data_IF_637073329370
#
_entry.id   IF_637073329370
#
_cell.length_a   1.000
_cell.length_b   1.000
_cell.length_c   1.000
_cell.angle_alpha   90.00
_cell.angle_beta   90.00
_cell.angle_gamma   90.00
#
_symmetry.space_group_name_H-M   'P 1'
#
loop_
_entity.id
_entity.type
_entity.pdbx_description
1 polymer ?
#
# COMPACT_ATOMS: atom_id res chain seq x y z
N UNK A 1 -4.65 -5.60 9.48
CA UNK A 1 -3.68 -6.29 9.46
C UNK A 1 -2.16 -5.29 8.48
N UNK A 2 -0.94 -5.26 9.08
CA UNK A 2 -0.30 -5.09 8.11
C UNK A 2 0.40 -6.29 7.20
N UNK A 3 1.27 -5.41 6.19
CA UNK A 3 1.40 -6.26 4.99
C UNK A 3 2.87 -6.86 5.20
N UNK A 4 3.00 -7.63 4.99
CA UNK A 4 4.51 -8.45 4.63
C UNK A 4 5.61 -7.33 4.39
N UNK A 5 6.90 -7.23 4.22
CA UNK A 5 7.56 -6.81 3.69
C UNK A 5 8.58 -7.61 3.00
N UNK A 6 9.50 -6.80 2.01
CA UNK A 6 10.38 -7.87 1.25
C UNK A 6 11.09 -8.88 2.14
N UNK A 7 11.36 -8.62 3.37
CA UNK A 7 12.40 -9.40 4.24
C UNK A 7 11.29 -10.36 4.60
N UNK A 8 10.11 -10.49 5.09
CA UNK A 8 9.41 -11.29 5.31
C UNK A 8 8.83 -12.01 4.82
N UNK A 9 8.66 -11.46 3.50
CA UNK A 9 8.75 -12.54 1.79
C UNK A 9 9.36 -13.78 1.40
N UNK A 10 10.72 -13.18 1.74
CA UNK A 10 11.92 -13.89 1.66
C UNK A 10 11.87 -15.07 2.72
N UNK A 11 11.45 -14.90 3.99
CA UNK A 11 11.43 -15.98 4.87
C UNK A 11 10.18 -16.55 4.42
N UNK A 12 9.21 -16.02 3.52
CA UNK A 12 8.31 -17.04 3.40
C UNK A 12 8.20 -18.36 1.97
N UNK A 13 9.08 -17.47 1.54
CA UNK A 13 10.05 -18.08 0.73
C UNK A 13 11.23 -19.15 0.36
N UNK A 14 11.72 -19.47 2.24
CA UNK A 14 12.06 -20.06 2.77
C UNK A 14 13.66 -19.93 2.97
N UNK A 15 14.03 -18.57 2.36
CA UNK A 15 15.09 -18.04 2.86
C UNK A 15 15.42 -18.19 3.86
N UNK A 16 16.87 -17.98 4.38
CA UNK A 16 17.41 -18.29 5.68
C UNK A 16 18.08 -16.84 6.25
N UNK A 17 18.23 -16.52 7.25
CA UNK A 17 18.51 -15.31 8.28
C UNK A 17 19.82 -14.85 7.73
N UNK A 18 20.72 -15.52 7.35
CA UNK A 18 22.24 -16.03 6.96
C UNK A 18 22.38 -15.30 5.31
N UNK A 19 21.43 -15.79 4.43
CA UNK A 19 21.34 -14.99 3.24
C UNK A 19 21.29 -13.91 3.16
N UNK A 20 19.82 -13.76 4.11
CA UNK A 20 19.12 -12.08 3.67
C UNK A 20 20.71 -11.19 4.30
N UNK A 21 21.09 -11.59 5.57
CA UNK A 21 22.28 -10.85 6.18
C UNK A 21 23.62 -10.44 5.29
N UNK A 22 23.76 -11.79 4.26
CA UNK A 22 24.75 -11.35 3.38
C UNK A 22 24.43 -10.59 2.27
N UNK A 23 23.41 -10.08 2.03
CA UNK A 23 23.01 -9.16 0.88
C UNK A 23 22.98 -7.91 1.72
N UNK A 24 22.59 -7.61 3.02
CA UNK A 24 22.63 -6.42 4.05
C UNK A 24 24.68 -5.78 4.24
N UNK A 25 24.86 -7.17 4.11
CA UNK A 25 26.92 -7.09 4.20
C UNK A 25 27.66 -6.45 3.17
N UNK A 26 26.80 -6.25 2.08
CA UNK A 26 27.11 -5.59 0.65
C UNK A 26 27.04 -4.06 0.38
N UNK A 27 25.72 -3.98 1.23
CA UNK A 27 25.47 -2.38 1.46
C UNK A 27 26.28 -2.23 2.41
N UNK A 28 26.30 -2.41 3.47
CA UNK A 28 27.56 -1.75 4.30
C UNK A 28 28.41 -1.62 4.48
N UNK A 29 28.84 -2.83 3.60
CA UNK A 29 30.73 -2.32 2.83
C UNK A 29 30.46 -1.64 2.15
N UNK A 30 29.78 -1.09 1.22
CA UNK A 30 29.73 -0.17 -0.08
C UNK A 30 30.09 -1.20 -1.20
N UNK A 31 29.65 -1.71 -1.28
CA UNK A 31 30.15 -3.44 -2.43
C UNK A 31 29.17 -4.04 -3.25
N UNK A 32 29.46 -3.89 -4.75
CA UNK A 32 28.59 -4.35 -5.52
C UNK A 32 27.75 -5.57 -5.06
N UNK A 33 26.61 -6.37 -5.30
CA UNK A 33 26.48 -7.53 -5.43
C UNK A 33 26.70 -8.02 -6.20
N UNK A 34 27.24 -9.52 -6.68
CA UNK A 34 27.58 -10.00 -7.52
C UNK A 34 26.02 -10.28 -8.75
N UNK A 35 26.73 -10.49 -9.69
CA UNK A 35 25.80 -10.04 -10.85
C UNK A 35 24.58 -11.49 -11.25
N UNK A 36 24.88 -12.67 -10.64
CA UNK A 36 23.94 -13.60 -10.60
C UNK A 36 23.67 -13.79 -9.17
N UNK A 37 23.82 -13.62 -8.21
CA UNK A 37 22.94 -13.15 -6.57
C UNK A 37 21.85 -12.01 -7.34
N UNK A 38 22.13 -10.97 -7.76
CA UNK A 38 21.17 -9.71 -7.88
C UNK A 38 20.36 -10.39 -8.86
N UNK A 39 20.16 -10.50 -9.97
CA UNK A 39 19.14 -11.49 -10.38
C UNK A 39 18.26 -12.19 -10.01
N UNK A 40 18.88 -13.24 -9.21
CA UNK A 40 18.37 -14.09 -8.19
C UNK A 40 17.38 -13.24 -7.51
N UNK A 41 18.01 -12.34 -6.42
CA UNK A 41 16.77 -11.49 -5.80
C UNK A 41 15.93 -10.22 -6.63
N UNK A 42 16.28 -9.84 -7.94
CA UNK A 42 15.57 -9.23 -8.80
C UNK A 42 14.25 -9.83 -8.80
N UNK A 43 14.40 -10.97 -9.27
CA UNK A 43 13.07 -11.75 -10.03
C UNK A 43 12.47 -11.89 -8.91
N UNK A 44 13.06 -12.61 -7.48
CA UNK A 44 12.22 -12.68 -6.57
C UNK A 44 11.10 -11.18 -5.91
N UNK A 45 12.48 -10.27 -6.15
CA UNK A 45 11.73 -8.87 -5.78
C UNK A 45 10.55 -8.40 -6.62
N UNK A 46 10.55 -8.60 -7.96
CA UNK A 46 9.93 -8.03 -9.12
C UNK A 46 8.31 -9.21 -9.04
N UNK A 47 8.31 -10.58 -8.03
CA UNK A 47 7.35 -11.00 -7.62
C UNK A 47 6.59 -10.60 -7.17
N UNK A 48 7.46 -10.00 -5.74
CA UNK A 48 7.16 -9.36 -4.50
C UNK A 48 6.21 -8.22 -4.81
N UNK A 49 6.93 -7.41 -5.45
CA UNK A 49 6.23 -5.92 -6.45
C UNK A 49 4.79 -6.53 -7.41
N UNK A 50 4.92 -7.64 -7.86
CA UNK A 50 3.37 -8.16 -8.76
C UNK A 50 2.07 -8.45 -7.76
N UNK A 51 2.82 -9.43 -6.91
CA UNK A 51 1.91 -9.69 -5.75
C UNK A 51 1.40 -9.01 -4.12
N UNK A 52 2.00 -8.17 -4.17
CA UNK A 52 2.06 -7.25 -2.76
C UNK A 52 2.41 -8.38 -1.34
N UNK A 53 2.48 -7.49 -0.35
CA UNK A 53 2.51 -8.01 0.91
C UNK A 53 1.71 -8.73 1.97
N UNK A 54 0.00 -8.76 1.31
CA UNK A 54 -1.08 -9.43 1.91
C UNK A 54 -0.68 -11.07 2.12
N UNK A 55 -0.54 -11.25 3.60
CA UNK A 55 -0.36 -12.57 3.79
C UNK A 55 -0.95 -13.89 3.38
N UNK A 56 -2.27 -13.60 2.62
CA UNK A 56 -3.19 -14.30 2.26
C UNK A 56 -2.86 -14.61 0.60
N UNK A 57 -2.73 -13.78 0.05
CA UNK A 57 -2.61 -13.65 -1.48
C UNK A 57 -0.81 -14.47 -1.16
N UNK A 58 0.09 -14.00 -0.80
CA UNK A 58 1.66 -14.74 -0.35
C UNK A 58 1.55 -16.19 -0.48
N UNK A 59 0.32 -16.32 0.65
CA UNK A 59 0.21 -18.14 1.30
C UNK A 59 -0.27 -18.57 -0.03
N UNK A 60 -1.35 -17.99 -1.01
CA UNK A 60 -1.98 -18.43 -2.25
C UNK A 60 -0.41 -18.50 -2.93
N UNK A 61 0.19 -17.76 -3.25
CA UNK A 61 1.14 -17.61 -4.02
C UNK A 61 2.32 -19.08 -3.80
N UNK A 62 2.51 -18.96 -2.49
CA UNK A 62 3.22 -20.33 -2.35
C UNK A 62 2.72 -21.38 -2.41
N UNK A 63 1.62 -21.95 -2.27
CA UNK A 63 0.28 -22.94 -2.46
C UNK A 63 0.77 -23.43 -4.40
N UNK A 64 0.72 -22.53 -5.04
CA UNK A 64 -0.07 -22.98 -5.98
C UNK A 64 1.58 -22.29 -7.60
N UNK A 65 2.16 -21.47 -6.94
CA UNK A 65 3.12 -21.36 -7.09
C UNK A 65 3.01 -20.91 -8.74
N UNK A 66 2.13 -20.07 -8.74
CA UNK A 66 0.90 -19.54 -9.86
C UNK A 66 0.75 -17.91 -9.45
N UNK A 67 1.26 -16.86 -10.71
CA UNK A 67 1.26 -15.49 -10.48
C UNK A 67 -0.35 -15.30 -9.98
N UNK A 68 -1.46 -15.88 -11.41
CA UNK A 68 -2.77 -15.52 -11.73
C UNK A 68 -3.43 -15.78 -10.52
N UNK A 69 -3.14 -16.89 -9.84
CA UNK A 69 -3.68 -17.37 -8.71
C UNK A 69 -3.70 -16.29 -7.23
N UNK A 70 -2.41 -15.76 -7.21
CA UNK A 70 -2.68 -15.14 -6.10
C UNK A 70 -2.95 -13.33 -6.69
N UNK A 71 -2.75 -13.02 -8.22
CA UNK A 71 -3.89 -12.03 -8.46
C UNK A 71 -5.51 -11.85 -8.41
N UNK A 72 -5.68 -13.51 -8.07
CA UNK A 72 -6.97 -13.80 -8.00
C UNK A 72 -7.88 -12.95 -6.41
N UNK A 73 -6.59 -14.02 -6.03
CA UNK A 73 -6.73 -13.54 -4.43
C UNK A 73 -6.71 -12.10 -3.85
N UNK A 74 -5.75 -11.58 -4.38
CA UNK A 74 -5.89 -10.13 -3.82
C UNK A 74 -6.97 -9.38 -4.62
N UNK A 75 -7.35 -9.77 -5.51
CA UNK A 75 -8.60 -9.12 -5.99
C UNK A 75 -9.52 -9.14 -5.31
N UNK A 76 -10.09 -10.66 -4.26
CA UNK A 76 -10.99 -10.94 -3.62
C UNK A 76 -10.41 -10.15 -2.31
N UNK A 77 -9.47 -10.24 -1.63
CA UNK A 77 -8.95 -9.14 -0.54
C UNK A 77 -9.09 -7.86 -1.02
N UNK A 78 -8.91 -6.97 -1.54
CA UNK A 78 -9.53 -5.95 -2.28
C UNK A 78 -11.05 -5.73 -1.56
N UNK A 79 -11.69 -6.70 -2.74
CA UNK A 79 -13.14 -6.74 -2.55
C UNK A 79 -13.36 -6.65 -1.36
N UNK A 80 -13.27 -7.93 -0.42
CA UNK A 80 -13.10 -7.49 0.99
C UNK A 80 -13.16 -6.48 1.73
N UNK A 81 -11.94 -5.79 1.43
CA UNK A 81 -12.22 -4.48 2.08
C UNK A 81 -12.74 -3.41 1.78
N UNK A 82 -13.09 -3.38 0.51
CA UNK A 82 -14.11 -2.44 0.35
C UNK A 82 -15.75 -2.55 0.47
N UNK A 83 -16.15 -3.79 1.08
CA UNK A 83 -17.00 -4.90 1.30
C UNK A 83 -17.02 -4.16 2.91
N UNK A 84 -15.88 -4.08 3.52
CA UNK A 84 -15.65 -4.25 5.01
C UNK A 84 -16.36 -2.53 5.54
N UNK A 85 -16.00 -1.49 4.44
CA UNK A 85 -16.11 -0.29 4.63
C UNK A 85 -17.72 0.01 5.04
N UNK A 86 -18.89 -0.33 4.60
CA UNK A 86 -19.92 -0.44 4.64
C UNK A 86 -20.98 -1.33 6.02
N UNK A 87 -19.88 -2.73 6.06
CA UNK A 87 -19.98 -3.36 7.47
C UNK A 87 -20.07 -3.04 8.87
N UNK A 88 -19.28 -1.73 8.94
CA UNK A 88 -18.33 -1.31 10.22
C UNK A 88 -19.59 -0.75 11.56
N UNK A 89 -19.45 -1.23 12.17
CA UNK A 89 -20.44 -0.71 13.30
C UNK A 89 -20.19 -0.23 14.45
N UNK A 90 -20.66 1.05 15.32
CA UNK A 90 -20.47 1.59 16.47
C UNK A 90 -21.07 0.28 17.65
N UNK A 91 -20.74 0.89 19.11
CA UNK A 91 -20.27 0.37 20.01
C UNK A 91 -21.66 -0.47 20.30
N UNK A 92 -22.65 0.36 19.69
CA UNK A 92 -24.56 0.27 19.93
C UNK A 92 -25.24 -0.29 18.55
N UNK A 93 -23.98 -1.18 17.72
CA UNK A 93 -24.88 -1.96 16.74
C UNK A 93 -24.89 -1.19 15.22
N UNK A 94 -25.15 0.45 15.36
CA UNK A 94 -25.47 1.24 14.18
C UNK A 94 -24.42 1.30 13.20
N UNK A 95 -24.90 1.43 11.84
CA UNK A 95 -24.03 1.34 10.64
C UNK A 95 -22.12 2.80 10.82
N UNK A 96 -21.11 2.71 10.90
CA UNK A 96 -20.24 3.45 11.47
C UNK A 96 -20.68 4.57 10.72
N UNK A 97 -21.23 4.30 9.29
CA UNK A 97 -20.57 5.23 7.70
C UNK A 97 -22.01 5.16 7.56
N UNK A 98 -22.36 6.16 6.78
CA UNK A 98 -23.98 6.35 6.06
C UNK A 98 -23.15 5.87 4.86
N UNK A 99 -24.47 5.33 3.77
CA UNK A 99 -24.42 4.50 2.02
C UNK A 99 -23.13 5.83 1.30
N UNK A 100 -23.58 7.01 1.40
CA UNK A 100 -22.87 7.96 1.20
C UNK A 100 -21.35 7.88 1.39
N UNK A 101 -21.22 7.91 2.54
CA UNK A 101 -19.68 8.03 2.91
C UNK A 101 -18.85 6.71 2.87
N UNK A 102 -19.49 5.83 2.75
CA UNK A 102 -19.03 4.42 2.35
C UNK A 102 -18.50 4.69 0.73
N UNK A 103 -19.49 4.92 -0.16
CA UNK A 103 -19.28 5.16 -1.48
C UNK A 103 -18.32 6.27 -1.27
N UNK A 104 -17.61 7.24 -0.83
CA UNK A 104 -17.11 8.00 -0.79
C UNK A 104 -15.33 7.70 -0.76
N UNK A 105 -15.00 6.76 0.79
CA UNK A 105 -14.45 5.83 0.98
C UNK A 105 -13.90 5.25 0.10
N UNK A 106 -14.79 4.47 -0.69
CA UNK A 106 -14.73 3.73 -1.92
C UNK A 106 -13.83 4.11 -3.37
N UNK A 107 -14.49 5.43 -3.50
CA UNK A 107 -14.21 6.05 -4.27
C UNK A 107 -12.66 6.87 -4.49
N UNK A 108 -12.12 7.18 -2.96
CA UNK A 108 -10.93 7.46 -2.63
C UNK A 108 -9.89 6.37 -2.95
N UNK A 109 -10.43 5.08 -2.39
CA UNK A 109 -9.44 3.89 -2.83
C UNK A 109 -9.16 4.00 -4.50
N UNK A 110 -10.42 4.07 -4.89
CA UNK A 110 -9.95 3.38 -6.33
C UNK A 110 -9.26 4.54 -7.01
N UNK A 111 -9.19 5.70 -6.54
CA UNK A 111 -8.92 6.57 -7.41
C UNK A 111 -7.20 7.11 -7.11
N UNK A 112 -6.45 5.86 -5.98
CA UNK A 112 -4.91 5.78 -5.72
C UNK A 112 -4.57 5.01 -6.84
N UNK A 113 -4.32 3.62 -7.70
CA UNK A 113 -3.99 3.54 -8.61
C UNK A 113 -3.85 4.51 -9.62
N UNK A 114 -4.73 5.14 -10.03
CA UNK A 114 -5.25 5.68 -11.39
C UNK A 114 -3.93 7.22 -10.95
N UNK A 115 -4.12 7.55 -9.93
CA UNK A 115 -3.20 8.77 -9.95
C UNK A 115 -1.82 8.58 -9.63
N UNK A 116 -1.33 7.22 -9.33
CA UNK A 116 -0.10 6.53 -9.01
C UNK A 116 0.22 6.33 -10.63
N UNK A 117 -0.34 5.71 -11.38
CA UNK A 117 -0.26 5.72 -12.96
C UNK A 117 0.10 6.97 -13.58
N UNK A 118 0.14 8.04 -13.25
CA UNK A 118 0.25 9.21 -13.51
C UNK A 118 1.44 9.55 -13.32
N UNK A 119 2.13 10.76 -14.28
CA UNK A 119 3.51 11.30 -14.44
C UNK A 119 3.56 12.39 -12.92
N UNK A 120 3.00 13.06 -12.82
CA UNK A 120 2.43 13.60 -11.71
C UNK A 120 2.42 12.74 -10.32
N UNK A 121 1.64 11.93 -10.27
CA UNK A 121 1.45 11.01 -9.17
C UNK A 121 0.25 11.61 -8.06
N UNK A 122 -0.08 13.29 -8.01
CA UNK A 122 -0.62 13.96 -7.13
C UNK A 122 -2.17 13.30 -7.49
N UNK A 123 -2.65 13.37 -6.04
CA UNK A 123 -3.89 12.79 -5.79
C UNK A 123 -5.18 14.23 -5.99
N UNK A 124 -5.97 13.70 -6.71
CA UNK A 124 -6.74 15.09 -6.95
C UNK A 124 -7.91 14.77 -6.29
N UNK A 125 -7.87 15.17 -5.12
CA UNK A 125 -9.30 15.42 -4.02
C UNK A 125 -10.68 15.56 -4.61
N UNK A 126 -10.96 17.11 -5.89
CA UNK A 126 -11.94 17.51 -6.40
C UNK A 126 -12.39 16.01 -7.52
N UNK A 127 -11.85 15.14 -7.54
CA UNK A 127 -12.01 14.11 -8.26
C UNK A 127 -12.33 12.66 -7.89
N UNK A 128 -12.81 12.43 -6.61
CA UNK A 128 -13.30 11.90 -5.17
C UNK A 128 -15.00 12.28 -5.44
N UNK A 129 -15.81 11.47 -5.85
CA UNK A 129 -17.03 11.36 -5.71
C UNK A 129 -18.10 11.86 -4.40
N UNK A 130 -18.99 12.75 -4.45
CA UNK A 130 -19.85 12.83 -4.06
C UNK A 130 -19.09 13.97 -2.78
N UNK A 131 -19.88 14.94 -1.85
CA UNK A 131 -19.63 15.91 -1.03
C UNK A 131 -18.76 16.89 -1.26
N UNK A 132 -18.58 17.94 -0.11
CA UNK A 132 -17.85 18.87 -0.31
C UNK A 132 -16.41 18.12 -0.31
N UNK A 133 -15.56 19.31 -0.38
CA UNK A 133 -13.95 19.43 -0.02
C UNK A 133 -13.76 18.62 1.51
N UNK A 134 -14.32 19.19 2.02
CA UNK A 134 -14.21 18.56 3.85
C UNK A 134 -14.87 16.77 3.87
N UNK A 135 -16.09 16.93 3.02
CA UNK A 135 -16.39 15.49 3.11
C UNK A 135 -15.22 14.39 2.82
N UNK A 136 -14.70 14.59 2.03
CA UNK A 136 -13.67 14.18 0.82
C UNK A 136 -12.21 13.94 1.51
N UNK A 137 -11.69 15.34 2.28
CA UNK A 137 -10.88 14.64 3.21
C UNK A 137 -11.09 14.07 4.21
N UNK A 138 -12.01 14.10 4.95
CA UNK A 138 -12.53 12.97 5.82
C UNK A 138 -12.29 11.50 5.61
N UNK A 139 -12.84 11.34 4.48
CA UNK A 139 -12.60 9.89 3.74
C UNK A 139 -11.05 9.88 3.88
N UNK A 140 -10.09 10.48 2.95
CA UNK A 140 -8.96 10.40 2.97
C UNK A 140 -8.13 10.18 5.01
N UNK A 141 -8.61 11.04 5.58
CA UNK A 141 -8.14 10.61 7.30
C UNK A 141 -8.59 9.69 7.39
N UNK A 142 -9.53 9.28 7.34
CA UNK A 142 -10.28 7.78 7.71
C UNK A 142 -9.32 6.36 6.97
N UNK A 143 -8.76 6.47 5.96
CA UNK A 143 -8.06 5.35 4.90
C UNK A 143 -6.80 5.37 6.12
N UNK A 144 -6.25 6.89 6.04
CA UNK A 144 -4.88 6.98 6.75
C UNK A 144 -4.62 6.38 8.18
N UNK A 145 -6.09 6.98 8.99
CA UNK A 145 -6.30 5.85 10.38
C UNK A 145 -6.16 4.81 10.45
N UNK A 146 -6.86 4.35 9.23
CA UNK A 146 -7.09 2.53 9.14
C UNK A 146 -5.93 2.08 8.88
N UNK A 147 -4.54 2.69 8.48
CA UNK A 147 -3.69 2.70 8.08
C UNK A 147 -3.31 1.47 6.83
N UNK A 148 -4.77 2.05 6.01
CA UNK A 148 -4.70 1.39 4.51
C UNK A 148 -4.10 1.84 3.53
N UNK A 149 -3.74 3.43 3.80
CA UNK A 149 -3.10 4.43 2.84
C UNK A 149 -2.44 5.43 3.52
N UNK A 150 -0.82 5.27 2.79
CA UNK A 150 0.22 6.53 3.35
C UNK A 150 -0.12 7.76 2.81
N UNK A 151 -0.35 9.08 3.47
CA UNK A 151 -0.35 9.92 3.17
C UNK A 151 1.22 11.02 2.76
N UNK A 152 1.41 11.41 1.15
CA UNK A 152 3.05 11.66 1.41
C UNK A 152 2.54 13.05 0.80
N UNK A 153 3.32 14.24 1.47
CA UNK A 153 3.39 15.53 1.39
C UNK A 153 4.31 15.98 0.02
N UNK A 154 4.14 16.83 -0.74
CA UNK A 154 5.40 17.40 -1.17
C UNK A 154 5.81 18.69 -0.31
N UNK A 155 6.98 18.64 -0.40
CA UNK A 155 8.01 20.14 0.42
C UNK A 155 8.60 20.64 -0.85
N UNK A 156 8.20 21.99 -0.40
CA UNK A 156 8.78 22.82 -1.41
C UNK A 156 10.67 23.28 -1.13
N UNK A 157 10.52 23.29 0.23
CA UNK A 157 12.52 23.78 0.57
C UNK A 157 12.54 23.04 1.46
N UNK A 158 13.63 22.42 1.85
CA UNK A 158 13.28 21.22 2.51
C UNK A 158 14.16 22.04 3.69
N UNK A 159 13.84 22.10 5.03
CA UNK A 159 14.17 22.88 6.05
C UNK A 159 13.77 22.01 7.06
N UNK A 160 14.52 21.70 8.64
CA UNK A 160 14.24 20.92 9.43
C UNK A 160 13.46 21.88 10.43
N UNK A 161 12.00 21.80 11.52
CA UNK A 161 11.87 20.41 10.90
C UNK A 161 10.64 20.11 9.84
N UNK A 162 10.62 19.20 8.40
CA UNK A 162 10.39 18.89 7.85
C UNK A 162 8.94 18.78 8.01
N UNK A 163 8.02 18.11 8.88
CA UNK A 163 6.78 18.53 9.16
C UNK A 163 6.10 20.03 9.19
N UNK A 164 6.87 21.32 9.12
CA UNK A 164 6.38 22.69 8.70
C UNK A 164 6.28 23.12 7.46
N UNK A 165 7.20 22.45 6.69
CA UNK A 165 7.34 22.92 5.04
C UNK A 165 6.29 22.12 4.40
N UNK A 166 5.80 21.60 4.78
CA UNK A 166 4.25 20.56 3.74
C UNK A 166 3.31 21.41 3.38
N UNK A 167 3.49 21.61 1.99
CA UNK A 167 2.38 21.69 0.85
C UNK A 167 0.88 21.04 1.55
N UNK A 168 0.19 21.41 2.33
CA UNK A 168 -1.40 20.66 2.36
C UNK A 168 -1.91 20.22 0.75
N UNK A 169 -2.20 21.33 0.43
CA UNK A 169 -2.97 20.44 -0.52
C UNK A 169 -2.10 19.45 -1.98
N UNK A 170 -0.52 19.13 -1.80
CA UNK A 170 -0.01 18.88 -2.61
C UNK A 170 0.48 17.35 -1.68
N UNK A 171 0.04 16.18 -2.41
CA UNK A 171 0.69 15.15 -1.63
C UNK A 171 -0.26 14.01 -2.30
N UNK A 172 0.59 12.70 -2.06
CA UNK A 172 0.24 11.60 -2.99
C UNK A 172 -0.18 10.69 -1.80
N UNK A 173 -0.79 9.79 -2.58
CA UNK A 173 -1.48 8.21 -1.57
C UNK A 173 -0.93 7.28 -1.84
N UNK A 174 -0.97 6.47 -1.19
CA UNK A 174 0.06 4.86 -1.19
C UNK A 174 -1.14 4.03 -0.64
N UNK A 175 -1.31 2.83 -1.26
CA UNK A 175 -2.01 1.85 -0.39
C UNK A 175 -1.22 0.62 -0.44
#
# INVERSE_FOLDING_TARGET
MKTMDFEEFLWAMGYTNEQINNLIDYFNKKKPIPENIHKIYKEIFLKYACIGGFPKVIKEYLKTNRIVDAFKELNNTIFDMKTDFGRRKDKNGNPLFKTSEVARIQSVFDLIPVFLAKDSKRFIVSKVNGGGQYDKNDAIEYLKQAHIVSKVYNVEIPSLPLSGEKIESQFKLFS
#
